data_IF_208835928331
#
_entry.id   IF_208835928331
#
_cell.length_a   1.000
_cell.length_b   1.000
_cell.length_c   1.000
_cell.angle_alpha   90.00
_cell.angle_beta   90.00
_cell.angle_gamma   90.00
#
_symmetry.space_group_name_H-M   'P 1'
#
loop_
_entity.id
_entity.type
_entity.pdbx_description
1 polymer ?
#
# COMPACT_ATOMS: atom_id res chain seq x y z
N UNK A 1 15.16 -33.48 -15.15
CA UNK A 1 13.99 -33.22 -14.63
C UNK A 1 14.98 -33.47 -13.25
N UNK A 2 15.56 -32.24 -12.50
CA UNK A 2 16.42 -31.59 -11.28
C UNK A 2 16.01 -30.29 -11.17
N UNK A 3 14.90 -29.80 -11.65
CA UNK A 3 14.56 -28.41 -11.42
C UNK A 3 13.75 -28.09 -10.08
N UNK A 4 13.34 -29.13 -9.06
CA UNK A 4 12.19 -29.35 -8.54
C UNK A 4 12.54 -29.38 -6.53
N UNK A 5 14.15 -29.60 -6.76
CA UNK A 5 14.61 -29.99 -5.35
C UNK A 5 15.17 -28.90 -5.20
N UNK A 6 15.80 -27.79 -5.30
CA UNK A 6 16.63 -26.87 -4.96
C UNK A 6 15.27 -25.57 -4.50
N UNK A 7 14.55 -25.33 -5.53
CA UNK A 7 13.52 -24.54 -4.58
C UNK A 7 12.90 -24.97 -3.45
N UNK A 8 12.52 -26.42 -2.72
CA UNK A 8 12.08 -26.70 -1.64
C UNK A 8 13.22 -26.63 -0.76
N UNK A 9 14.07 -26.62 -0.77
CA UNK A 9 15.17 -26.35 0.49
C UNK A 9 15.49 -25.22 0.44
N UNK A 10 15.54 -24.13 -0.63
CA UNK A 10 15.63 -22.80 -0.14
C UNK A 10 14.15 -22.09 0.49
N UNK A 11 13.48 -22.73 0.26
CA UNK A 11 12.09 -22.10 0.89
C UNK A 11 12.29 -22.64 2.42
N UNK A 12 11.86 -23.96 2.35
CA UNK A 12 12.38 -24.56 3.79
C UNK A 12 13.26 -23.86 4.63
N UNK A 13 14.59 -23.28 4.13
CA UNK A 13 15.48 -23.02 4.70
C UNK A 13 15.01 -20.98 5.47
N UNK A 14 14.15 -20.80 3.84
CA UNK A 14 13.68 -19.18 4.60
C UNK A 14 12.67 -18.98 4.99
N UNK A 15 11.94 -19.99 5.44
CA UNK A 15 10.71 -20.62 6.10
C UNK A 15 11.52 -20.40 7.34
N UNK A 16 12.26 -21.00 7.98
CA UNK A 16 12.65 -21.24 8.96
C UNK A 16 13.47 -20.10 9.69
N UNK A 17 14.12 -19.48 8.53
CA UNK A 17 14.69 -18.14 9.94
C UNK A 17 13.49 -16.54 9.46
N UNK A 18 12.46 -17.16 8.53
CA UNK A 18 11.42 -16.04 8.80
C UNK A 18 10.76 -16.39 10.26
N UNK A 19 10.59 -17.65 10.33
CA UNK A 19 9.75 -17.98 12.20
C UNK A 19 10.98 -17.90 13.28
N UNK A 20 12.36 -17.83 12.58
CA UNK A 20 12.94 -17.19 13.93
C UNK A 20 12.57 -15.83 14.62
N UNK A 21 12.02 -15.35 13.65
CA UNK A 21 11.52 -13.58 14.14
C UNK A 21 10.50 -13.44 15.18
N UNK A 22 10.93 -12.85 15.74
CA UNK A 22 10.11 -12.56 17.25
C UNK A 22 8.86 -11.64 16.72
N UNK A 23 9.14 -10.87 15.75
CA UNK A 23 7.86 -9.81 15.33
C UNK A 23 7.38 -11.05 14.17
N UNK A 24 7.65 -11.98 13.67
CA UNK A 24 6.29 -12.58 12.88
C UNK A 24 5.87 -13.63 14.17
N UNK A 25 6.85 -14.14 14.82
CA UNK A 25 5.93 -15.16 15.77
C UNK A 25 4.96 -13.87 16.53
N UNK A 26 5.45 -12.77 16.71
CA UNK A 26 4.13 -12.19 17.19
C UNK A 26 2.97 -12.06 16.55
N UNK A 27 3.65 -11.60 15.38
CA UNK A 27 2.46 -11.78 14.03
C UNK A 27 1.25 -12.80 14.03
N UNK A 28 1.73 -13.77 14.12
CA UNK A 28 0.93 -15.22 14.14
C UNK A 28 0.33 -15.29 15.15
N UNK A 29 0.53 -14.83 16.64
CA UNK A 29 0.12 -14.95 17.59
C UNK A 29 -1.26 -14.62 17.80
N UNK A 30 -0.88 -12.75 17.22
CA UNK A 30 -1.98 -11.94 17.39
C UNK A 30 -3.18 -12.51 16.11
N UNK A 31 -2.70 -13.06 15.00
CA UNK A 31 -3.49 -13.76 14.42
C UNK A 31 -4.82 -15.03 14.54
N UNK A 32 -4.04 -15.85 15.63
CA UNK A 32 -4.90 -16.82 16.79
C UNK A 32 -4.76 -17.48 15.58
N UNK A 33 -4.55 -17.57 14.52
CA UNK A 33 -4.35 -19.08 13.62
C UNK A 33 -3.14 -19.99 13.69
N UNK A 34 -2.60 -20.09 14.31
CA UNK A 34 -1.52 -20.84 14.94
C UNK A 34 -0.21 -21.21 13.35
N UNK A 35 1.25 -21.82 13.73
CA UNK A 35 1.87 -21.88 12.74
C UNK A 35 2.27 -23.34 11.91
N UNK A 36 2.28 -23.88 13.17
CA UNK A 36 2.16 -25.42 12.84
C UNK A 36 0.99 -26.19 12.48
N UNK A 37 -0.17 -26.34 13.24
CA UNK A 37 -1.53 -26.23 13.50
C UNK A 37 -2.53 -25.21 13.04
N UNK A 38 -2.15 -25.01 11.64
CA UNK A 38 -2.69 -23.50 11.07
C UNK A 38 -4.20 -23.84 10.98
N UNK A 39 -5.21 -23.37 11.59
CA UNK A 39 -6.18 -23.12 11.26
C UNK A 39 -7.04 -21.71 10.88
N UNK A 40 -7.55 -21.55 9.67
CA UNK A 40 -8.03 -20.48 9.12
C UNK A 40 -9.32 -19.67 9.93
N UNK A 41 -10.66 -21.16 10.63
CA UNK A 41 -11.30 -20.60 11.37
C UNK A 41 -10.77 -20.14 13.13
N UNK A 42 -9.58 -20.17 13.29
CA UNK A 42 -9.44 -19.19 14.23
C UNK A 42 -8.85 -17.94 14.34
N UNK A 43 -9.03 -17.21 12.69
CA UNK A 43 -8.55 -16.15 12.72
C UNK A 43 -9.50 -14.84 13.23
N UNK A 44 -8.46 -14.37 13.96
CA UNK A 44 -9.39 -13.51 14.91
C UNK A 44 -9.78 -11.96 14.13
N UNK A 45 -9.58 -11.31 13.04
CA UNK A 45 -9.53 -10.52 12.46
C UNK A 45 -10.36 -10.78 10.56
N UNK A 46 -11.05 -9.75 10.53
CA UNK A 46 -12.12 -10.37 9.22
C UNK A 46 -10.68 -9.36 7.93
N UNK A 47 -10.33 -8.97 8.26
CA UNK A 47 -9.29 -7.74 7.30
C UNK A 47 -8.00 -7.31 8.38
N UNK A 48 -6.77 -7.74 7.16
CA UNK A 48 -5.53 -7.31 7.85
C UNK A 48 -5.15 -6.63 6.86
N UNK A 49 -4.73 -5.68 7.66
CA UNK A 49 -4.49 -4.21 6.57
C UNK A 49 -2.60 -3.97 6.75
N UNK A 50 -2.09 -4.31 5.64
CA UNK A 50 -0.74 -3.61 5.96
C UNK A 50 -0.60 -2.31 5.17
N UNK A 51 0.32 -1.89 6.10
CA UNK A 51 0.25 -0.33 5.95
C UNK A 51 2.14 -0.26 6.13
N UNK A 52 2.53 0.71 5.45
CA UNK A 52 4.26 1.08 4.95
C UNK A 52 4.13 2.04 4.54
N UNK A 53 5.11 2.98 4.60
CA UNK A 53 5.60 4.16 4.15
C UNK A 53 5.78 4.58 2.63
N UNK A 54 5.76 5.18 1.98
CA UNK A 54 5.54 5.40 0.73
C UNK A 54 6.90 5.46 0.26
N UNK A 55 7.77 5.14 0.54
CA UNK A 55 9.27 5.19 0.59
C UNK A 55 9.70 3.80 -0.04
N UNK A 56 11.50 3.82 -0.21
CA UNK A 56 11.86 2.49 -0.58
C UNK A 56 11.93 1.48 0.34
N UNK A 57 12.35 2.11 1.63
CA UNK A 57 11.96 0.80 2.89
C UNK A 57 10.61 0.65 2.97
N UNK A 58 10.14 1.03 3.23
CA UNK A 58 8.50 0.90 3.06
C UNK A 58 7.95 -0.27 2.36
N UNK A 59 8.40 -0.08 0.82
CA UNK A 59 8.21 -0.83 -0.13
C UNK A 59 8.65 -2.56 0.07
N UNK A 60 9.78 -2.45 0.30
CA UNK A 60 10.76 -3.19 0.80
C UNK A 60 10.20 -4.45 1.73
N UNK A 61 9.76 -3.64 3.12
CA UNK A 61 8.80 -4.07 3.86
C UNK A 61 7.64 -4.69 3.55
N UNK A 62 6.72 -4.37 2.90
CA UNK A 62 5.23 -4.47 2.05
C UNK A 62 5.90 -5.74 1.43
N UNK A 63 7.13 -5.72 0.38
CA UNK A 63 7.56 -7.21 -0.22
C UNK A 63 7.57 -8.53 0.44
N UNK A 64 8.26 -7.96 1.62
CA UNK A 64 8.66 -9.17 2.79
C UNK A 64 7.52 -9.55 3.47
N UNK A 65 6.18 -9.13 4.12
CA UNK A 65 5.09 -9.32 4.24
C UNK A 65 4.20 -10.10 3.52
N UNK A 66 4.23 -9.41 2.35
CA UNK A 66 3.55 -10.46 0.79
C UNK A 66 3.94 -11.85 1.00
N UNK A 67 5.31 -12.00 0.81
CA UNK A 67 6.61 -12.71 0.58
C UNK A 67 5.87 -14.11 1.37
N UNK A 68 5.88 -13.12 3.16
CA UNK A 68 5.71 -14.41 4.45
C UNK A 68 4.00 -15.09 4.06
N UNK A 69 2.84 -14.20 3.60
CA UNK A 69 1.70 -14.59 3.61
C UNK A 69 1.67 -15.33 2.19
N UNK A 70 2.24 -15.28 1.61
CA UNK A 70 2.29 -16.18 0.24
C UNK A 70 2.49 -17.27 0.71
N UNK A 71 3.75 -17.88 1.80
CA UNK A 71 4.15 -19.13 2.13
C UNK A 71 3.16 -19.88 2.33
N UNK A 72 2.63 -21.02 2.28
CA UNK A 72 2.21 -22.27 3.05
C UNK A 72 2.58 -22.07 4.23
N UNK A 73 1.81 -22.05 5.24
CA UNK A 73 -0.01 -22.28 5.24
C UNK A 73 -0.81 -21.06 5.17
N UNK A 74 -0.04 -19.78 5.70
CA UNK A 74 -0.45 -18.31 5.41
C UNK A 74 -1.13 -18.01 4.30
N UNK A 75 -0.98 -18.11 2.99
CA UNK A 75 -1.73 -18.49 1.64
C UNK A 75 -2.81 -18.60 1.66
N UNK A 76 -3.37 -19.23 2.29
CA UNK A 76 -5.22 -18.93 2.60
C UNK A 76 -5.48 -17.82 2.94
N UNK A 77 -4.65 -17.40 4.13
CA UNK A 77 -5.13 -15.86 4.07
C UNK A 77 -5.16 -14.68 3.14
N UNK A 78 -4.60 -15.36 2.04
CA UNK A 78 -4.78 -14.11 0.78
C UNK A 78 -5.82 -15.06 -0.23
N UNK A 79 -5.79 -16.08 0.06
CA UNK A 79 -6.70 -16.82 -1.22
C UNK A 79 -8.60 -16.95 -0.60
N UNK A 80 -8.57 -16.32 0.66
CA UNK A 80 -9.84 -15.96 1.50
C UNK A 80 -10.07 -14.84 1.43
N UNK A 81 -9.37 -13.53 1.48
CA UNK A 81 -9.24 -12.27 1.01
C UNK A 81 -9.03 -11.23 1.99
N UNK A 82 -8.46 -12.10 3.12
CA UNK A 82 -8.17 -11.54 4.34
C UNK A 82 -7.03 -10.14 4.28
N UNK A 83 -6.24 -10.36 3.36
CA UNK A 83 -5.19 -9.43 3.28
C UNK A 83 -5.16 -7.81 1.97
N UNK A 84 -4.89 -7.15 3.38
CA UNK A 84 -5.01 -5.44 2.05
C UNK A 84 -4.05 -4.54 2.23
N UNK A 85 -3.64 -3.86 1.38
CA UNK A 85 -3.06 -3.07 1.43
C UNK A 85 -3.31 -1.11 1.53
N UNK A 86 -3.07 -0.74 2.49
CA UNK A 86 -3.31 0.75 2.89
C UNK A 86 -2.91 1.74 1.93
N UNK A 87 -3.78 2.51 1.16
CA UNK A 87 -3.14 3.39 0.71
C UNK A 87 -3.54 4.87 1.46
N UNK A 88 -2.53 5.45 1.63
CA UNK A 88 -2.51 6.71 2.51
C UNK A 88 -1.73 7.96 0.96
N UNK A 89 -2.37 9.06 1.46
CA UNK A 89 -2.50 9.74 0.61
C UNK A 89 -1.21 10.61 0.00
N UNK A 90 -0.40 10.68 -0.78
CA UNK A 90 0.52 11.31 -1.30
C UNK A 90 1.02 12.58 -1.31
N UNK A 91 -0.15 13.27 -1.17
CA UNK A 91 0.10 14.85 -1.23
C UNK A 91 -1.35 15.17 -0.49
N UNK A 92 -0.98 16.83 0.46
CA UNK A 92 -2.04 17.50 0.77
C UNK A 92 -2.06 18.96 -0.35
N UNK A 93 -3.13 19.14 -0.41
CA UNK A 93 -3.22 20.19 -0.93
C UNK A 93 -4.09 21.20 -0.36
N UNK A 94 -3.39 22.42 0.03
CA UNK A 94 -4.13 23.31 1.22
C UNK A 94 -4.71 24.81 0.13
N UNK A 95 -6.12 25.41 0.10
CA UNK A 95 -6.44 26.11 -0.83
C UNK A 95 -7.20 26.98 0.41
N UNK A 96 -6.66 28.25 0.87
CA UNK A 96 -7.44 29.09 1.53
C UNK A 96 -8.12 27.86 3.02
N UNK A 97 -8.95 28.12 3.35
CA UNK A 97 -9.11 27.15 4.78
C UNK A 97 -9.58 25.30 4.21
N UNK A 98 -9.31 24.83 3.47
CA UNK A 98 -9.87 24.01 3.15
C UNK A 98 -8.36 23.16 2.35
N UNK A 99 -8.33 21.99 3.02
CA UNK A 99 -7.23 20.56 2.57
C UNK A 99 -8.01 19.75 1.91
N UNK A 100 -7.37 19.17 0.78
CA UNK A 100 -7.68 17.90 -0.27
C UNK A 100 -6.35 17.32 -0.23
N UNK A 101 -6.76 15.91 0.56
CA UNK A 101 -5.88 15.01 0.32
C UNK A 101 -5.97 13.73 -1.04
N UNK A 102 -4.75 13.97 -1.50
CA UNK A 102 -4.70 13.31 -2.80
C UNK A 102 -3.67 12.17 -3.20
N UNK A 103 -4.20 11.01 -3.37
CA UNK A 103 -3.41 9.60 -3.40
C UNK A 103 -1.97 9.86 -4.41
N UNK A 104 -2.50 9.96 -5.38
CA UNK A 104 -0.99 10.25 -6.56
C UNK A 104 -0.92 11.22 -7.03
N UNK A 105 0.23 11.30 -8.34
CA UNK A 105 0.63 12.34 -9.10
C UNK A 105 -0.27 12.54 -10.25
N UNK A 106 -0.94 11.25 -10.78
CA UNK A 106 -2.44 11.66 -11.27
C UNK A 106 -3.55 12.30 -10.90
N UNK A 107 -3.72 11.90 -9.91
CA UNK A 107 -5.02 12.74 -9.31
C UNK A 107 -4.56 14.13 -9.10
N UNK A 108 -3.32 14.15 -8.54
CA UNK A 108 -2.76 16.14 -8.01
C UNK A 108 -2.95 16.49 -9.86
N UNK A 109 -2.78 15.73 -10.84
CA UNK A 109 -3.23 16.40 -11.92
C UNK A 109 -4.18 17.20 -12.45
N UNK A 110 -5.45 15.95 -12.14
CA UNK A 110 -6.22 15.81 -12.06
C UNK A 110 -7.06 17.16 -11.79
N UNK A 111 -6.65 17.04 -10.44
CA UNK A 111 -7.24 18.26 -9.32
C UNK A 111 -6.65 19.40 -9.85
N UNK A 112 -5.51 20.18 -10.47
CA UNK A 112 -4.88 21.05 -10.71
C UNK A 112 -6.26 21.47 -12.24
N UNK A 113 -6.30 20.44 -13.17
CA UNK A 113 -6.72 20.38 -14.36
C UNK A 113 -8.26 21.44 -13.93
N UNK A 114 -9.27 20.47 -12.74
CA UNK A 114 -10.55 21.03 -12.57
C UNK A 114 -10.21 22.14 -11.95
N UNK A 115 -9.08 22.85 -11.37
CA UNK A 115 -9.42 23.58 -10.09
C UNK A 115 -9.13 24.68 -11.01
N UNK A 116 -7.99 24.88 -11.92
CA UNK A 116 -7.24 25.51 -13.26
C UNK A 116 -8.37 26.06 -14.38
N UNK A 117 -8.52 27.29 -14.78
CA UNK A 117 -9.05 27.23 -16.31
C UNK A 117 -7.45 27.33 -17.35
N UNK A 118 -7.56 25.87 -17.54
CA UNK A 118 -6.48 25.41 -18.72
C UNK A 118 -7.14 25.89 -20.11
N UNK A 119 -6.33 26.50 -20.61
CA UNK A 119 -6.38 27.17 -22.25
C UNK A 119 -6.72 26.10 -23.10
N UNK A 120 -7.80 25.49 -23.54
CA UNK A 120 -8.41 24.47 -24.66
C UNK A 120 -6.94 24.12 -25.73
N UNK A 121 -6.50 25.14 -25.89
CA UNK A 121 -5.09 25.14 -27.06
C UNK A 121 -4.59 24.56 -26.37
N UNK A 122 -3.99 23.78 -25.09
CA UNK A 122 -3.04 23.51 -24.23
C UNK A 122 -3.01 22.17 -24.67
N UNK A 123 -2.41 21.04 -25.77
CA UNK A 123 -2.67 19.57 -25.72
C UNK A 123 -1.53 18.85 -24.27
N UNK A 124 -2.13 18.02 -23.74
CA UNK A 124 -1.88 16.91 -23.03
C UNK A 124 -0.20 16.68 -23.47
N UNK A 125 0.90 16.46 -22.36
CA UNK A 125 2.11 15.99 -23.11
C UNK A 125 3.03 16.97 -23.81
N UNK A 126 2.77 18.21 -23.69
CA UNK A 126 3.79 19.08 -24.90
C UNK A 126 4.21 19.95 -23.38
N UNK A 127 4.99 20.34 -23.90
CA UNK A 127 6.38 21.44 -22.89
C UNK A 127 5.38 22.48 -22.31
N UNK A 128 4.38 22.97 -23.31
CA UNK A 128 3.64 24.73 -22.10
C UNK A 128 2.70 23.63 -21.15
N UNK A 129 2.41 22.10 -21.42
CA UNK A 129 1.03 21.66 -20.63
C UNK A 129 2.14 21.54 -19.23
N UNK A 130 3.30 20.85 -19.29
CA UNK A 130 4.64 20.45 -18.43
C UNK A 130 4.67 21.93 -17.09
N UNK A 131 4.68 23.40 -17.75
CA UNK A 131 5.37 24.35 -17.65
C UNK A 131 3.75 24.78 -17.06
N UNK A 132 2.97 24.49 -17.52
CA UNK A 132 1.73 25.13 -16.85
C UNK A 132 1.37 24.39 -15.62
N UNK A 133 1.14 23.24 -15.55
CA UNK A 133 0.95 22.37 -14.44
C UNK A 133 2.84 22.04 -12.97
N UNK A 134 3.53 22.82 -13.75
CA UNK A 134 4.63 23.36 -12.95
C UNK A 134 4.26 24.74 -12.34
N UNK A 135 4.21 25.42 -12.98
CA UNK A 135 3.34 26.60 -12.71
C UNK A 135 1.87 26.78 -11.81
N UNK A 136 1.01 25.94 -12.36
CA UNK A 136 0.26 25.52 -10.91
C UNK A 136 0.68 24.97 -9.82
N UNK A 137 1.58 24.22 -9.79
CA UNK A 137 1.90 23.69 -8.44
C UNK A 137 2.54 24.35 -7.34
N UNK A 138 3.24 25.59 -7.78
CA UNK A 138 3.67 26.35 -7.47
C UNK A 138 3.21 27.05 -6.43
N UNK A 139 2.39 27.55 -7.37
CA UNK A 139 0.90 28.75 -6.78
C UNK A 139 0.36 28.05 -5.41
N UNK A 140 0.24 26.40 -5.60
CA UNK A 140 -0.68 25.71 -5.10
C UNK A 140 0.52 25.31 -3.44
N UNK A 141 -0.61 25.74 -2.12
CA UNK A 141 0.03 25.13 -1.15
C UNK A 141 0.27 23.44 -1.37
N UNK A 142 1.40 22.85 -1.49
CA UNK A 142 1.30 21.51 -2.03
C UNK A 142 2.25 21.17 -0.89
N UNK A 143 1.87 19.93 -0.21
CA UNK A 143 2.73 19.54 0.33
C UNK A 143 2.86 18.18 0.18
N UNK A 144 3.46 17.16 0.44
CA UNK A 144 4.02 16.23 -0.50
C UNK A 144 4.48 15.06 1.30
N UNK A 145 3.81 14.29 1.47
CA UNK A 145 4.12 12.88 2.66
C UNK A 145 4.79 11.99 1.62
N UNK A 146 6.04 11.87 2.63
CA UNK A 146 7.40 10.90 2.45
C UNK A 146 7.32 9.67 3.45
N UNK A 147 6.08 9.75 4.28
CA UNK A 147 5.67 8.99 5.26
C UNK A 147 5.04 9.37 6.50
N UNK A 148 4.51 8.06 6.62
CA UNK A 148 2.72 7.90 7.73
C UNK A 148 3.76 8.84 8.90
N UNK A 149 4.47 9.12 9.77
CA UNK A 149 4.81 9.93 10.95
C UNK A 149 5.02 11.41 10.06
N UNK A 150 4.84 12.18 9.06
CA UNK A 150 4.67 13.01 8.57
C UNK A 150 3.35 13.70 8.51
N UNK A 151 2.17 13.02 8.86
CA UNK A 151 0.89 13.03 9.20
C UNK A 151 0.12 12.93 10.67
N UNK A 152 -0.55 14.25 10.99
CA UNK A 152 -1.21 14.04 12.12
C UNK A 152 -1.89 13.06 12.43
N UNK A 153 -2.01 12.63 14.20
CA UNK A 153 -3.38 11.75 14.35
C UNK A 153 -4.27 12.07 13.49
N UNK A 154 -5.01 13.26 13.18
CA UNK A 154 -6.70 13.27 12.72
C UNK A 154 -6.61 13.55 11.01
N UNK A 155 -5.27 13.02 10.63
CA UNK A 155 -4.73 13.23 9.08
C UNK A 155 -4.92 11.93 8.87
N UNK A 156 -4.19 10.87 9.46
CA UNK A 156 -4.03 9.77 9.54
C UNK A 156 -5.41 8.79 9.88
N UNK A 157 -5.92 9.13 10.45
CA UNK A 157 -7.73 8.89 10.82
C UNK A 157 -8.20 9.29 9.49
N UNK A 158 -8.47 10.78 9.21
CA UNK A 158 -9.35 10.96 8.10
C UNK A 158 -9.46 10.10 7.08
N UNK A 159 -7.90 10.03 6.78
CA UNK A 159 -7.63 9.60 5.33
C UNK A 159 -6.98 8.20 4.73
N UNK A 160 -6.72 7.08 6.11
CA UNK A 160 -5.75 6.11 6.35
C UNK A 160 -6.84 4.73 7.13
N UNK A 161 -7.37 5.51 8.20
CA UNK A 161 -7.62 4.31 9.02
C UNK A 161 -8.75 4.27 9.35
N UNK A 162 -9.87 5.51 8.68
CA UNK A 162 -11.39 5.74 8.90
C UNK A 162 -12.25 4.45 8.11
N UNK A 163 -12.76 3.46 8.56
CA UNK A 163 -13.58 2.83 7.47
C UNK A 163 -13.92 3.41 6.24
N UNK A 164 -15.26 4.62 6.64
CA UNK A 164 -15.53 5.50 5.60
C UNK A 164 -14.89 5.95 4.54
N UNK A 165 -13.75 6.26 4.81
CA UNK A 165 -12.88 6.87 3.94
C UNK A 165 -11.90 6.63 3.00
N UNK A 166 -11.11 5.48 3.79
CA UNK A 166 -9.93 4.78 3.38
C UNK A 166 -9.94 4.14 2.25
N UNK A 167 -8.70 3.94 1.63
CA UNK A 167 -8.57 3.62 0.29
C UNK A 167 -8.11 2.38 0.47
N UNK A 168 -8.42 0.90 -0.07
CA UNK A 168 -7.31 -0.41 0.06
C UNK A 168 -7.45 -1.04 -1.02
N UNK A 169 -6.30 -1.68 -1.39
CA UNK A 169 -6.22 -2.68 -2.50
C UNK A 169 -6.03 -4.19 -2.14
N UNK A 170 -7.40 -5.02 -1.90
CA UNK A 170 -7.24 -6.35 -1.87
C UNK A 170 -6.09 -7.00 -2.80
N UNK A 171 -5.80 -8.06 -1.69
CA UNK A 171 -4.64 -8.49 -2.02
C UNK A 171 -4.95 -9.97 -2.98
N UNK A 172 -4.53 -10.18 -4.11
CA UNK A 172 -5.36 -11.62 -4.84
C UNK A 172 -4.43 -12.57 -5.63
N UNK A 173 -4.29 -13.45 -5.71
CA UNK A 173 -3.41 -13.96 -6.82
C UNK A 173 -4.17 -13.41 -8.60
N UNK A 174 -3.08 -13.05 -9.12
CA UNK A 174 -3.57 -12.88 -10.87
C UNK A 174 -3.46 -14.63 -11.38
N UNK A 175 -4.92 -14.60 -11.48
CA UNK A 175 -4.75 -16.07 -12.57
C UNK A 175 -3.56 -16.03 -13.90
N UNK A 176 -2.72 -16.31 -13.50
CA UNK A 176 -1.52 -16.79 -14.95
C UNK A 176 -2.14 -16.67 -15.89
N UNK A 177 -2.17 -15.71 -16.64
CA UNK A 177 -2.02 -15.88 -18.38
C UNK A 177 -1.40 -17.08 -18.67
N UNK A 178 -1.45 -18.37 -18.77
CA UNK A 178 -1.15 -19.62 -19.60
C UNK A 178 -0.33 -19.03 -20.69
#
# INVERSE_FOLDING_TARGET
>A
INGCLVGSEMCIRDRSKMMSSSEIVTLINALGTGSKDFNIENLRYDKIIIMTDADVDGSHIRTLLLTFFNNFPFNQLIENGHIYLAQPPLFKVTKANKSVYIKDEKSLEEYILKTSKIDKKIKKGTADYKKFIQDQKESLSIQRFKGLGEMNPEELWETTLNPDNRTMLKVQYTKGTK
#
